data_IF_738132780546
#
_entry.id   IF_738132780546
#
_cell.length_a   1.000
_cell.length_b   1.000
_cell.length_c   1.000
_cell.angle_alpha   90.00
_cell.angle_beta   90.00
_cell.angle_gamma   90.00
#
_symmetry.space_group_name_H-M   'P 1'
#
loop_
_entity.id
_entity.type
_entity.pdbx_description
1 polymer ?
#
# COMPACT_ATOMS: atom_id res chain seq x y z
N UNK A 1 6.29 -2.18 24.57
CA UNK A 1 5.72 -1.92 22.96
C UNK A 1 4.17 -1.24 22.71
N UNK A 2 4.31 -0.30 22.21
CA UNK A 2 2.79 -0.07 21.78
C UNK A 2 2.80 -0.89 21.02
N UNK A 3 1.36 -1.41 21.57
CA UNK A 3 0.60 -2.16 20.14
C UNK A 3 -0.31 -1.18 18.96
N UNK A 4 -0.08 -1.42 17.82
CA UNK A 4 -0.86 -0.18 16.72
C UNK A 4 -2.24 -1.17 16.69
N UNK A 5 -3.35 -0.65 16.49
CA UNK A 5 -4.83 -1.15 15.47
C UNK A 5 -4.32 -1.44 14.58
N UNK A 6 -5.10 -2.49 13.85
CA UNK A 6 -4.81 -3.01 12.72
C UNK A 6 -6.64 -2.68 11.51
N UNK A 7 -6.24 -2.13 10.70
CA UNK A 7 -7.52 -2.17 9.59
C UNK A 7 -7.68 -2.69 8.42
N UNK A 8 -8.58 -3.42 8.50
CA UNK A 8 -8.73 -4.12 7.42
C UNK A 8 -10.14 -3.71 6.24
N UNK A 9 -9.62 -3.24 5.37
CA UNK A 9 -10.39 -2.55 4.19
C UNK A 9 -10.88 -3.76 3.25
N UNK A 10 -12.69 -4.10 3.44
CA UNK A 10 -12.78 -5.14 2.57
C UNK A 10 -14.30 -4.94 1.58
N UNK A 11 -14.51 -4.92 0.81
CA UNK A 11 -14.99 -4.79 -0.03
C UNK A 11 -16.51 -6.12 -0.71
N UNK A 12 -16.00 -7.04 -1.93
CA UNK A 12 -16.56 -7.86 -2.18
C UNK A 12 -16.11 -9.15 -2.48
N UNK A 13 -15.29 -9.67 -1.61
CA UNK A 13 -14.76 -10.75 -1.95
C UNK A 13 -14.07 -11.50 -0.58
N UNK A 14 -15.98 -11.82 0.21
CA UNK A 14 -15.62 -12.55 1.40
C UNK A 14 -14.61 -13.76 1.72
N UNK A 15 -14.27 -14.18 0.68
CA UNK A 15 -13.19 -15.82 0.93
C UNK A 15 -11.92 -15.41 1.10
N UNK A 16 -11.74 -14.07 0.28
CA UNK A 16 -10.48 -13.66 0.73
C UNK A 16 -10.08 -13.37 1.89
N UNK A 17 -10.96 -12.22 2.10
CA UNK A 17 -11.44 -11.26 3.81
C UNK A 17 -11.36 -12.63 5.17
N UNK A 18 -11.65 -13.56 4.69
CA UNK A 18 -11.90 -15.03 5.72
C UNK A 18 -10.49 -14.78 5.74
N UNK A 19 -9.46 -15.18 4.54
CA UNK A 19 -8.24 -16.14 4.65
C UNK A 19 -7.48 -14.59 5.62
N UNK A 20 -7.50 -13.26 5.39
CA UNK A 20 -7.47 -12.37 5.59
C UNK A 20 -7.12 -12.62 7.24
N UNK A 21 -8.36 -12.51 7.81
CA UNK A 21 -8.91 -12.38 8.73
C UNK A 21 -8.33 -13.62 9.87
N UNK A 22 -8.15 -14.51 9.30
CA UNK A 22 -7.71 -15.87 9.61
C UNK A 22 -6.02 -16.13 9.84
N UNK A 23 -5.48 -15.54 9.00
CA UNK A 23 -4.24 -15.24 9.42
C UNK A 23 -4.09 -14.42 10.14
N UNK A 24 -4.46 -13.35 10.10
CA UNK A 24 -4.12 -12.37 11.30
C UNK A 24 -4.47 -12.81 12.60
N UNK A 25 -5.01 -13.34 12.99
CA UNK A 25 -5.50 -14.02 13.94
C UNK A 25 -4.78 -15.12 14.82
N UNK A 26 -3.97 -15.46 13.44
CA UNK A 26 -3.27 -16.57 14.16
C UNK A 26 -1.09 -16.06 14.07
N UNK A 27 -1.47 -14.62 14.19
CA UNK A 27 -0.10 -13.52 14.98
C UNK A 27 0.17 -13.55 15.90
N UNK A 28 1.30 -13.59 16.20
CA UNK A 28 1.87 -13.55 18.00
C UNK A 28 1.25 -12.52 18.60
N UNK A 29 1.17 -11.52 17.95
CA UNK A 29 0.22 -10.38 19.06
C UNK A 29 -0.81 -10.29 18.80
N UNK A 30 -1.23 -10.95 18.08
CA UNK A 30 -3.32 -10.57 17.96
C UNK A 30 -3.91 -10.61 18.91
N UNK A 31 -3.43 -11.17 20.28
CA UNK A 31 -4.36 -11.06 21.52
C UNK A 31 -4.45 -9.63 22.33
N UNK A 32 -3.73 -9.31 21.82
CA UNK A 32 -2.97 -7.52 22.26
C UNK A 32 -3.73 -6.45 20.77
N UNK A 33 -3.98 -7.07 20.43
CA UNK A 33 -4.22 -6.05 18.67
C UNK A 33 -6.00 -5.54 18.78
N UNK A 34 -6.06 -4.30 18.58
CA UNK A 34 -7.38 -4.52 18.44
C UNK A 34 -7.50 -3.88 16.97
N UNK A 35 -8.68 -4.83 15.98
CA UNK A 35 -8.97 -5.38 14.92
C UNK A 35 -10.14 -4.33 14.32
N UNK A 36 -9.87 -3.14 12.97
CA UNK A 36 -11.09 -2.99 12.72
C UNK A 36 -11.46 -3.16 11.62
N UNK A 37 -12.49 -3.65 11.25
CA UNK A 37 -13.17 -4.48 10.00
C UNK A 37 -13.92 -3.17 9.12
N UNK A 38 -13.54 -2.80 8.53
CA UNK A 38 -14.39 -1.49 7.27
C UNK A 38 -14.89 -2.56 6.27
N UNK A 39 -16.18 -2.70 5.66
CA UNK A 39 -16.44 -3.55 5.00
C UNK A 39 -17.45 -2.22 4.16
N UNK A 40 -16.64 -1.66 2.97
CA UNK A 40 -17.76 -0.73 1.87
C UNK A 40 -18.91 -1.60 1.05
N UNK A 41 -19.42 -0.56 1.47
CA UNK A 41 -21.04 -1.10 0.46
C UNK A 41 -21.36 -1.25 -0.80
N UNK A 42 -22.63 -1.32 -1.24
CA UNK A 42 -22.67 -1.39 -2.56
C UNK A 42 -22.68 -0.43 -4.07
N UNK A 43 -22.03 -0.59 -4.76
CA UNK A 43 -22.55 0.74 -5.88
C UNK A 43 -23.83 1.15 -6.40
N UNK A 44 -24.39 1.79 -6.75
CA UNK A 44 -25.95 1.70 -6.89
C UNK A 44 -26.13 1.06 -8.16
N UNK A 45 -24.97 1.03 -9.06
CA UNK A 45 -24.91 0.05 -10.55
C UNK A 45 -24.35 -1.01 -10.38
N UNK A 46 -24.08 -1.62 -8.90
CA UNK A 46 -24.00 -3.13 -8.88
C UNK A 46 -24.73 -4.28 -9.11
N UNK A 47 -24.75 -5.30 -9.96
CA UNK A 47 -24.94 -6.37 -10.28
C UNK A 47 -25.67 -6.88 -8.95
N UNK A 48 -26.67 -7.61 -8.66
CA UNK A 48 -27.33 -8.12 -8.11
C UNK A 48 -26.69 -9.27 -6.83
N UNK A 49 -25.99 -9.94 -8.46
CA UNK A 49 -24.48 -11.00 -7.62
C UNK A 49 -23.63 -10.00 -6.60
N UNK A 50 -23.01 -9.06 -7.24
CA UNK A 50 -21.95 -8.35 -6.27
C UNK A 50 -22.53 -7.81 -5.24
N UNK A 51 -24.02 -7.05 -4.94
CA UNK A 51 -24.87 -6.68 -3.49
C UNK A 51 -24.65 -7.90 -2.85
N UNK A 52 -25.54 -9.30 -3.18
CA UNK A 52 -25.60 -10.27 -2.33
C UNK A 52 -24.11 -10.51 -2.02
N UNK A 53 -22.93 -10.59 -2.61
CA UNK A 53 -21.52 -10.86 -2.06
C UNK A 53 -21.16 -10.05 -1.10
N UNK A 54 -21.53 -8.46 -0.87
CA UNK A 54 -21.28 -7.55 -0.46
C UNK A 54 -22.00 -7.59 1.16
N UNK A 55 -23.72 -8.03 1.28
CA UNK A 55 -24.09 -8.18 2.25
C UNK A 55 -23.42 -9.78 2.81
N UNK A 56 -23.07 -10.44 2.63
CA UNK A 56 -22.65 -11.65 2.64
C UNK A 56 -21.62 -11.74 3.54
N UNK A 57 -20.55 -10.58 2.90
CA UNK A 57 -19.26 -10.40 3.77
C UNK A 57 -19.61 -9.65 4.94
N UNK A 58 -20.64 -8.88 4.94
CA UNK A 58 -20.84 -7.73 6.21
C UNK A 58 -21.72 -8.64 7.20
N UNK A 59 -21.96 -9.87 6.89
CA UNK A 59 -22.77 -10.64 7.65
C UNK A 59 -21.58 -11.54 8.34
N UNK A 60 -20.87 -11.84 7.35
CA UNK A 60 -19.29 -12.87 7.83
C UNK A 60 -18.69 -11.95 8.60
N UNK A 61 -18.59 -10.67 8.36
CA UNK A 61 -17.52 -9.50 9.65
C UNK A 61 -18.37 -9.54 10.85
N UNK A 62 -19.70 -9.33 11.06
CA UNK A 62 -20.22 -9.87 12.11
C UNK A 62 -20.25 -10.52 12.84
N UNK A 63 -19.86 -11.87 12.15
CA UNK A 63 -20.15 -13.00 12.96
C UNK A 63 -18.44 -13.35 13.00
N UNK A 64 -17.80 -13.22 12.30
CA UNK A 64 -16.31 -13.36 12.66
C UNK A 64 -16.07 -12.28 13.96
N UNK A 65 -16.32 -11.46 14.13
CA UNK A 65 -16.35 -10.06 15.22
C UNK A 65 -16.78 -11.22 16.48
N UNK A 66 -17.92 -11.94 16.58
CA UNK A 66 -18.26 -12.27 17.80
C UNK A 66 -17.28 -13.43 17.72
N UNK A 67 -17.11 -14.75 17.14
CA UNK A 67 -16.07 -15.50 17.00
C UNK A 67 -14.81 -15.57 17.87
N UNK A 68 -14.52 -14.13 17.48
CA UNK A 68 -12.91 -13.60 17.29
C UNK A 68 -12.91 -13.33 19.13
N UNK A 69 -14.55 -12.71 19.48
CA UNK A 69 -14.46 -12.46 21.02
C UNK A 69 -14.63 -13.50 21.62
N UNK A 70 -14.89 -14.63 21.06
CA UNK A 70 -15.78 -15.66 22.35
C UNK A 70 -14.32 -16.20 22.32
N UNK A 71 -13.35 -16.34 21.26
CA UNK A 71 -12.05 -17.11 21.52
C UNK A 71 -10.80 -16.59 21.64
N UNK A 72 -10.97 -15.28 22.32
CA UNK A 72 -10.06 -14.32 22.44
C UNK A 72 -9.18 -14.45 21.24
N UNK A 73 -9.06 -14.15 20.17
CA UNK A 73 -8.28 -13.86 19.12
C UNK A 73 -7.49 -12.61 18.94
N UNK A 74 -8.31 -11.36 19.27
CA UNK A 74 -8.08 -9.94 19.54
C UNK A 74 -8.37 -9.45 20.72
N UNK A 75 -7.48 -8.65 21.15
CA UNK A 75 -8.26 -7.72 22.28
C UNK A 75 -9.67 -6.70 22.40
N UNK A 76 -9.99 -6.57 21.00
CA UNK A 76 -11.62 -5.94 20.52
C UNK A 76 -11.46 -6.09 19.35
N UNK A 77 -12.79 -6.66 18.47
CA UNK A 77 -13.04 -6.07 16.86
C UNK A 77 -14.19 -5.73 17.09
N UNK A 78 -13.96 -4.42 16.06
CA UNK A 78 -15.13 -3.45 15.72
C UNK A 78 -15.23 -3.53 14.05
N UNK A 79 -16.44 -3.37 14.06
CA UNK A 79 -17.15 -4.31 12.73
C UNK A 79 -17.69 -2.67 12.28
N UNK A 80 -17.42 -2.12 11.27
CA UNK A 80 -18.03 -1.00 10.41
C UNK A 80 -18.29 -1.04 9.31
N UNK A 81 -19.68 -1.50 9.02
CA UNK A 81 -20.49 -1.48 7.51
C UNK A 81 -20.85 -0.50 6.84
N UNK A 82 -20.71 0.12 6.16
CA UNK A 82 -21.11 1.02 5.20
C UNK A 82 -22.47 0.99 4.44
N UNK A 83 -23.67 1.15 4.04
CA UNK A 83 -24.91 1.05 3.80
C UNK A 83 -24.25 1.21 1.65
N UNK A 84 -23.70 2.52 1.57
CA UNK A 84 -23.49 2.81 0.40
C UNK A 84 -21.62 2.80 0.12
N UNK A 85 -21.53 2.43 -1.41
CA UNK A 85 -20.15 2.37 -1.55
C UNK A 85 -19.47 3.92 -1.53
N UNK A 86 -18.38 4.05 -0.58
CA UNK A 86 -18.07 5.05 -0.50
C UNK A 86 -16.91 5.01 -1.31
N UNK A 87 -16.03 4.28 -2.21
CA UNK A 87 -15.25 3.86 -2.96
C UNK A 87 -13.95 3.40 -2.24
N UNK A 88 -12.53 3.59 -2.72
CA UNK A 88 -11.46 2.94 -2.54
C UNK A 88 -10.57 4.51 -1.82
N UNK A 89 -10.40 5.24 -2.50
CA UNK A 89 -10.05 6.55 -2.12
C UNK A 89 -10.45 6.89 -0.70
N UNK A 90 -11.37 7.13 -0.47
CA UNK A 90 -12.71 7.65 0.50
C UNK A 90 -11.97 6.93 1.85
N UNK A 91 -12.84 5.43 1.53
CA UNK A 91 -12.78 4.75 2.47
C UNK A 91 -11.41 4.42 3.10
N UNK A 92 -10.18 4.13 2.52
CA UNK A 92 -9.17 4.32 3.25
C UNK A 92 -8.72 5.80 3.82
N UNK A 93 -9.11 6.90 3.37
CA UNK A 93 -8.51 8.40 4.09
C UNK A 93 -9.09 8.18 5.34
N UNK A 94 -10.36 7.88 5.08
CA UNK A 94 -11.64 8.49 6.31
C UNK A 94 -10.97 7.53 7.64
N UNK A 95 -11.49 5.72 6.76
CA UNK A 95 -10.97 4.72 8.08
C UNK A 95 -10.12 5.10 8.68
N UNK A 96 -8.20 5.63 7.91
CA UNK A 96 -7.33 5.12 8.27
C UNK A 96 -7.04 6.75 9.47
N UNK A 97 -8.07 7.82 8.82
CA UNK A 97 -7.77 9.03 9.75
C UNK A 97 -8.81 8.94 11.04
N UNK A 98 -9.68 8.35 11.09
CA UNK A 98 -10.48 8.32 12.32
C UNK A 98 -9.83 7.06 13.01
N UNK A 99 -9.34 5.88 12.84
CA UNK A 99 -8.51 5.01 13.74
C UNK A 99 -7.24 6.02 13.87
N UNK A 100 -6.33 6.49 13.61
CA UNK A 100 -5.13 7.38 13.70
C UNK A 100 -5.34 8.23 14.82
N UNK A 101 -6.19 9.21 14.29
CA UNK A 101 -6.69 10.71 15.42
C UNK A 101 -6.98 9.60 16.78
N UNK A 102 -7.58 8.12 16.91
CA UNK A 102 -8.14 7.69 18.20
C UNK A 102 -6.88 6.99 18.81
N UNK A 103 -5.91 6.26 18.04
CA UNK A 103 -4.57 5.65 18.67
C UNK A 103 -2.87 6.19 18.29
N UNK A 104 -2.94 7.19 17.60
CA UNK A 104 -1.79 8.09 17.38
C UNK A 104 -1.09 7.13 16.35
N UNK A 105 -1.35 6.15 15.98
CA UNK A 105 -0.63 5.23 14.47
C UNK A 105 -1.69 3.67 14.26
N UNK A 106 -1.39 3.58 13.02
CA UNK A 106 -2.51 2.21 12.75
C UNK A 106 -1.34 1.19 11.72
N UNK A 107 -1.68 0.28 11.63
CA UNK A 107 -1.54 -0.83 10.88
C UNK A 107 -2.89 -0.96 9.95
N UNK A 108 -2.56 -1.06 8.15
CA UNK A 108 -3.77 -0.66 7.49
C UNK A 108 -2.85 -2.29 6.30
N UNK A 109 -4.43 -2.94 6.03
CA UNK A 109 -4.60 -4.32 4.87
C UNK A 109 -5.63 -4.10 4.21
N UNK A 110 -5.68 -4.55 3.30
CA UNK A 110 -6.45 -4.77 2.30
C UNK A 110 -6.91 -6.27 1.95
N UNK A 111 -8.63 -6.76 1.71
CA UNK A 111 -8.83 -7.99 1.70
C UNK A 111 -8.07 -9.20 1.18
N UNK A 112 -7.13 -9.05 0.59
CA UNK A 112 -6.29 -9.56 -0.61
C UNK A 112 -4.69 -10.13 0.23
N UNK A 113 -4.86 -9.61 1.40
CA UNK A 113 -3.18 -9.61 2.09
C UNK A 113 -3.00 -10.05 3.11
N UNK A 114 -2.70 -11.42 3.01
CA UNK A 114 -2.36 -12.56 3.76
C UNK A 114 -1.30 -12.33 4.52
N UNK A 115 -0.88 -12.17 5.73
CA UNK A 115 -0.23 -11.91 6.53
C UNK A 115 0.54 -13.35 7.02
N UNK A 116 2.01 -12.95 7.58
CA UNK A 116 2.74 -14.04 8.16
C UNK A 116 2.68 -14.39 9.26
N UNK A 117 3.13 -15.33 10.45
CA UNK A 117 2.67 -15.17 11.50
C UNK A 117 3.41 -13.92 12.41
N UNK A 118 4.35 -13.19 11.78
CA UNK A 118 5.70 -12.83 12.27
C UNK A 118 5.37 -11.01 11.97
N UNK A 119 4.21 -11.00 10.79
CA UNK A 119 4.02 -9.37 10.63
C UNK A 119 3.67 -8.42 11.52
N UNK A 120 2.50 -9.19 12.68
CA UNK A 120 2.36 -7.88 13.62
C UNK A 120 3.68 -7.34 14.66
N UNK A 121 4.62 -8.68 14.94
CA UNK A 121 5.90 -8.36 15.36
C UNK A 121 6.63 -6.96 14.67
N UNK A 122 6.76 -7.85 13.42
CA UNK A 122 7.77 -6.31 12.76
C UNK A 122 7.16 -5.17 12.20
N UNK A 123 5.85 -5.01 12.28
CA UNK A 123 5.30 -3.75 12.51
C UNK A 123 5.03 -2.98 13.20
N UNK A 124 4.89 -3.97 14.62
CA UNK A 124 4.82 -3.13 15.60
C UNK A 124 6.69 -2.44 16.13
N UNK A 125 7.12 -3.63 16.39
CA UNK A 125 8.48 -3.27 16.38
C UNK A 125 9.17 -2.27 15.55
N UNK A 126 8.88 -2.01 14.12
CA UNK A 126 9.49 -0.71 13.39
C UNK A 126 8.45 0.31 13.71
N UNK A 127 7.37 0.46 13.97
CA UNK A 127 6.30 1.31 14.32
C UNK A 127 7.58 2.22 15.81
N UNK A 128 7.68 1.52 17.16
CA UNK A 128 8.46 1.94 18.26
C UNK A 128 9.77 2.63 17.60
N UNK A 129 10.69 1.52 16.73
CA UNK A 129 12.16 1.69 16.70
C UNK A 129 11.91 3.65 16.02
N UNK A 130 11.24 3.66 14.85
CA UNK A 130 11.20 4.78 13.82
C UNK A 130 10.07 5.68 14.23
N UNK A 131 9.31 5.75 15.58
CA UNK A 131 8.52 7.26 15.97
C UNK A 131 9.41 8.49 16.23
N UNK A 132 10.74 8.47 16.45
CA UNK A 132 11.27 9.45 16.67
C UNK A 132 12.13 10.03 15.61
N UNK A 133 11.61 9.31 14.47
CA UNK A 133 12.78 9.66 13.20
C UNK A 133 11.54 10.18 12.00
N UNK A 134 11.51 11.14 12.02
CA UNK A 134 10.67 11.97 11.93
C UNK A 134 10.65 12.24 9.80
N UNK A 135 12.20 11.72 9.81
CA UNK A 135 11.94 11.49 8.17
C UNK A 135 11.48 9.95 7.20
N UNK A 136 10.74 8.85 8.38
CA UNK A 136 10.12 7.75 8.22
C UNK A 136 9.03 7.88 8.51
N UNK A 137 8.34 8.07 7.29
CA UNK A 137 6.41 8.46 6.79
C UNK A 137 5.80 7.34 7.40
N UNK A 138 6.53 6.10 6.76
CA UNK A 138 5.38 4.53 6.60
C UNK A 138 6.58 3.34 7.05
N UNK A 139 5.65 2.49 7.20
CA UNK A 139 6.84 0.90 7.60
C UNK A 139 5.45 0.12 6.15
N UNK A 140 6.10 -0.36 5.17
CA UNK A 140 5.69 -1.43 4.20
C UNK A 140 5.80 -2.68 5.14
N UNK A 141 5.08 -3.65 4.28
CA UNK A 141 5.43 -5.06 4.70
C UNK A 141 5.47 -6.13 3.13
N UNK A 142 5.58 -5.63 2.55
CA UNK A 142 5.67 -6.01 1.35
C UNK A 142 6.97 -5.57 0.12
N UNK A 143 8.09 -6.37 0.06
CA UNK A 143 9.28 -5.86 -0.72
C UNK A 143 8.96 -6.47 -2.46
N UNK A 144 8.99 -5.09 -3.15
CA UNK A 144 9.26 -5.78 -4.85
C UNK A 144 10.35 -5.66 -5.14
N UNK A 145 11.68 -6.23 -4.22
CA UNK A 145 12.63 -6.66 -5.20
C UNK A 145 12.73 -8.26 -4.77
N UNK A 146 13.37 -9.18 -5.54
CA UNK A 146 13.45 -10.34 -5.41
C UNK A 146 14.72 -10.30 -4.72
N UNK A 147 14.53 -11.08 -3.04
CA UNK A 147 15.80 -11.06 -1.64
C UNK A 147 17.25 -11.46 -2.45
N UNK A 148 17.18 -12.40 -3.57
CA UNK A 148 18.35 -12.94 -4.08
C UNK A 148 19.35 -11.63 -5.17
N UNK A 149 18.75 -10.50 -5.09
CA UNK A 149 18.96 -9.57 -5.53
C UNK A 149 19.80 -8.50 -4.89
N UNK A 150 19.63 -8.66 -3.47
CA UNK A 150 19.80 -7.80 -2.40
C UNK A 150 21.64 -7.99 -2.53
N UNK A 151 22.51 -6.85 -2.03
CA UNK A 151 23.87 -7.13 -2.04
C UNK A 151 24.29 -8.29 -0.57
N UNK A 152 24.84 -9.06 -0.79
CA UNK A 152 25.48 -10.03 0.34
C UNK A 152 25.63 -9.60 1.62
N UNK A 153 26.24 -8.45 1.60
CA UNK A 153 27.06 -7.76 2.75
C UNK A 153 25.93 -6.85 3.47
N UNK A 154 25.00 -6.55 2.81
CA UNK A 154 24.29 -5.50 3.54
C UNK A 154 23.03 -6.25 4.95
N UNK A 155 23.15 -6.04 6.08
CA UNK A 155 23.47 -6.37 7.44
C UNK A 155 22.14 -6.46 7.71
N UNK A 156 21.01 -5.70 7.45
CA UNK A 156 19.90 -5.72 7.99
C UNK A 156 18.64 -6.62 7.14
N UNK A 157 17.64 -6.94 8.19
CA UNK A 157 16.46 -7.30 6.91
C UNK A 157 15.60 -6.65 6.15
N UNK A 158 15.50 -5.02 6.76
CA UNK A 158 14.49 -4.26 6.42
C UNK A 158 15.84 -2.53 5.50
N UNK A 159 14.99 -2.26 4.52
CA UNK A 159 16.15 -1.22 3.77
C UNK A 159 14.85 0.01 3.58
N UNK A 160 15.24 1.54 4.10
CA UNK A 160 14.63 2.48 3.31
C UNK A 160 14.20 2.82 1.85
N UNK A 161 13.52 3.92 1.67
CA UNK A 161 12.88 4.27 0.20
C UNK A 161 12.13 5.01 -0.13
N UNK A 162 12.56 6.11 -0.70
CA UNK A 162 12.16 7.17 -1.39
C UNK A 162 9.97 7.13 -1.11
N UNK A 163 9.64 5.98 -1.60
CA UNK A 163 8.72 5.22 -2.20
C UNK A 163 7.06 4.91 -1.53
N UNK A 164 5.97 5.63 -0.91
CA UNK A 164 5.24 4.56 -0.25
C UNK A 164 5.11 3.42 -0.95
N UNK A 165 4.49 2.45 -0.08
CA UNK A 165 4.33 1.22 -0.50
C UNK A 165 2.86 0.65 0.08
N UNK A 166 1.74 1.16 -1.04
CA UNK A 166 0.61 0.85 -0.38
C UNK A 166 0.00 -0.72 -0.27
N UNK A 167 1.13 -1.63 -0.40
CA UNK A 167 0.36 -3.33 0.15
C UNK A 167 0.87 -3.71 1.54
N UNK A 168 -0.44 -3.40 2.71
CA UNK A 168 0.22 -3.54 4.12
C UNK A 168 1.42 -2.26 4.39
N UNK A 169 0.76 -2.13 5.17
CA UNK A 169 1.47 -0.44 5.65
C UNK A 169 0.94 0.17 6.91
N UNK A 170 2.01 0.57 7.53
CA UNK A 170 1.66 1.47 8.36
C UNK A 170 2.33 2.81 8.94
N UNK A 171 1.72 3.83 9.93
CA UNK A 171 1.70 4.97 9.46
C UNK A 171 1.64 5.79 11.17
N UNK A 172 1.97 6.87 11.33
CA UNK A 172 1.58 7.72 12.83
C UNK A 172 0.87 8.70 12.10
N UNK A 173 -0.06 9.58 13.54
CA UNK A 173 -0.63 10.34 12.91
C UNK A 173 -0.06 11.95 12.25
N UNK A 174 0.84 12.46 12.90
CA UNK A 174 1.80 13.27 12.64
C UNK A 174 2.88 13.16 11.27
N UNK A 175 2.62 12.05 10.70
CA UNK A 175 2.93 12.00 9.26
C UNK A 175 1.37 11.91 8.40
N UNK A 176 0.53 11.01 8.85
CA UNK A 176 -0.62 10.95 7.89
C UNK A 176 -1.13 12.66 7.54
N UNK A 177 -1.29 13.37 8.97
CA UNK A 177 -1.72 14.73 9.08
C UNK A 177 -1.11 15.68 8.08
N UNK A 178 0.33 15.30 7.59
CA UNK A 178 0.75 16.02 6.81
C UNK A 178 0.43 15.81 5.03
N UNK A 179 -0.60 14.89 5.12
CA UNK A 179 -0.78 14.32 3.68
C UNK A 179 -1.45 15.24 3.16
N UNK A 180 -1.33 16.45 1.68
CA UNK A 180 -2.31 16.87 1.45
C UNK A 180 -3.40 15.72 -0.11
N UNK A 181 -4.37 15.50 0.44
CA UNK A 181 -5.07 14.86 -0.36
C UNK A 181 -5.30 15.53 -1.63
N UNK A 182 -5.74 16.78 -1.69
CA UNK A 182 -5.90 17.00 -3.26
C UNK A 182 -4.65 17.10 -4.06
N UNK A 183 -5.24 16.18 -4.94
CA UNK A 183 -3.93 15.85 -6.20
C UNK A 183 -3.47 17.46 -6.90
N UNK A 184 -4.30 18.01 -7.29
CA UNK A 184 -4.07 19.29 -8.15
C UNK A 184 -2.94 19.45 -7.25
N UNK A 185 -3.45 20.29 -5.74
CA UNK A 185 -2.32 20.95 -5.60
C UNK A 185 -0.91 20.60 -5.00
N UNK A 186 -1.20 18.94 -4.89
CA UNK A 186 0.36 18.09 -4.26
C UNK A 186 1.10 18.09 -5.98
N UNK A 187 0.06 17.99 -7.23
CA UNK A 187 0.86 17.93 -8.49
C UNK A 187 2.12 19.28 -9.10
N UNK A 188 0.79 20.75 -8.61
CA UNK A 188 1.12 21.78 -8.78
C UNK A 188 2.53 22.21 -9.15
N UNK A 189 3.57 21.72 -7.85
CA UNK A 189 4.93 21.98 -7.67
C UNK A 189 5.88 21.17 -9.03
N UNK A 190 5.54 20.19 -9.11
CA UNK A 190 5.96 19.21 -9.81
C UNK A 190 5.54 19.81 -11.70
N UNK A 191 4.38 20.18 -12.16
CA UNK A 191 4.28 21.15 -13.33
C UNK A 191 4.71 22.39 -13.57
N UNK A 192 5.35 23.27 -12.21
CA UNK A 192 5.59 23.96 -12.83
C UNK A 192 7.38 24.08 -12.82
N UNK A 193 7.94 23.55 -12.07
CA UNK A 193 9.45 23.12 -12.18
C UNK A 193 9.36 21.65 -13.09
N UNK A 194 8.86 21.42 -13.92
CA UNK A 194 8.63 20.40 -14.67
C UNK A 194 9.87 19.14 -15.10
N UNK A 195 10.84 20.02 -15.24
CA UNK A 195 12.33 19.03 -15.57
C UNK A 195 12.86 17.83 -14.73
N UNK A 196 13.37 19.19 -12.99
CA UNK A 196 14.19 18.95 -12.57
C UNK A 196 12.97 18.18 -11.24
N UNK A 197 12.13 18.89 -10.83
CA UNK A 197 11.38 18.24 -9.68
C UNK A 197 10.72 16.76 -10.17
N UNK A 198 10.58 16.65 -11.52
CA UNK A 198 9.63 15.61 -12.39
C UNK A 198 10.64 14.56 -12.04
N UNK A 199 11.90 14.45 -12.40
CA UNK A 199 13.02 13.61 -12.56
C UNK A 199 13.68 13.22 -10.89
N UNK A 200 13.69 14.05 -9.72
CA UNK A 200 13.55 13.72 -8.57
C UNK A 200 12.78 12.71 -8.15
N UNK A 201 11.48 13.40 -8.23
CA UNK A 201 10.34 12.43 -7.54
C UNK A 201 10.46 10.94 -8.53
N UNK A 202 10.80 11.13 -9.61
CA UNK A 202 10.98 9.67 -10.43
C UNK A 202 12.22 9.21 -10.29
N UNK A 203 13.05 8.99 -8.89
CA UNK A 203 14.22 8.21 -8.37
C UNK A 203 13.09 7.40 -7.30
N UNK A 204 12.00 7.53 -7.51
CA UNK A 204 11.08 7.00 -6.11
C UNK A 204 10.19 5.68 -6.82
N UNK A 205 10.18 5.75 -8.56
CA UNK A 205 9.91 5.17 -9.78
C UNK A 205 9.30 5.61 -10.70
N UNK A 206 9.97 5.07 -12.08
CA UNK A 206 9.87 5.64 -12.94
C UNK A 206 8.31 5.98 -13.65
N UNK A 207 7.23 5.54 -12.98
CA UNK A 207 6.13 5.63 -13.25
C UNK A 207 5.30 6.71 -12.06
N UNK A 208 5.83 6.87 -11.35
CA UNK A 208 5.30 7.73 -10.20
C UNK A 208 4.59 9.01 -10.64
N UNK A 209 5.43 9.45 -11.29
CA UNK A 209 4.89 10.91 -12.04
C UNK A 209 3.57 11.18 -13.04
N UNK A 210 4.05 9.72 -13.58
CA UNK A 210 2.56 9.71 -14.40
C UNK A 210 1.20 8.83 -14.35
N UNK A 211 1.59 8.51 -12.71
CA UNK A 211 0.18 8.15 -12.09
C UNK A 211 0.18 9.39 -11.07
N UNK A 212 0.40 10.39 -10.90
CA UNK A 212 -0.02 11.30 -10.16
C UNK A 212 -0.78 12.13 -11.67
N UNK A 213 -0.12 12.22 -12.87
CA UNK A 213 -0.69 12.84 -13.95
C UNK A 213 -2.08 12.06 -13.98
N UNK A 214 -2.36 10.77 -14.36
CA UNK A 214 -3.32 10.45 -14.82
C UNK A 214 -4.46 9.82 -13.04
N UNK A 215 -3.98 10.18 -12.56
CA UNK A 215 -5.05 10.70 -10.80
C UNK A 215 -5.05 11.54 -11.22
N UNK A 216 -4.80 12.90 -11.30
CA UNK A 216 -5.25 14.04 -11.72
C UNK A 216 -6.01 14.60 -12.68
N UNK A 217 -5.67 13.80 -14.02
CA UNK A 217 -6.79 13.68 -15.23
C UNK A 217 -7.68 13.26 -15.54
N UNK A 218 -7.73 11.83 -15.17
CA UNK A 218 -8.73 10.41 -15.08
C UNK A 218 -9.42 10.26 -13.92
N UNK A 219 -9.05 10.72 -12.64
CA UNK A 219 -10.02 10.70 -11.43
C UNK A 219 -10.18 9.26 -10.95
N UNK A 220 -8.60 8.58 -11.21
CA UNK A 220 -8.20 6.89 -11.31
C UNK A 220 -8.70 6.54 -10.02
N UNK A 221 -9.10 7.14 -8.88
CA UNK A 221 -9.50 6.97 -7.08
C UNK A 221 -7.91 6.37 -6.57
N UNK A 222 -6.91 6.55 -6.69
CA UNK A 222 -5.58 5.86 -6.25
C UNK A 222 -5.28 6.81 -5.06
N UNK A 223 -5.40 6.15 -4.04
CA UNK A 223 -5.02 7.07 -2.92
C UNK A 223 -3.69 7.66 -2.08
N UNK A 224 -2.75 6.19 -2.79
CA UNK A 224 -0.91 6.49 -2.25
C UNK A 224 0.00 7.26 -2.84
N UNK A 225 -0.88 7.35 -4.16
CA UNK A 225 0.16 8.89 -4.65
C UNK A 225 -0.16 10.08 -4.11
N UNK A 226 -0.67 10.24 -3.42
CA UNK A 226 -0.86 11.36 -2.55
C UNK A 226 0.07 11.28 -1.33
N UNK A 227 0.34 9.99 -0.81
CA UNK A 227 0.80 9.63 0.25
C UNK A 227 2.30 9.85 -0.19
N UNK A 228 2.64 8.81 -1.05
CA UNK A 228 3.84 8.74 -2.17
C UNK A 228 4.51 10.28 -2.50
N UNK A 229 3.65 11.47 -2.73
CA UNK A 229 3.89 12.38 -2.69
C UNK A 229 4.14 13.34 -1.60
N UNK A 230 3.64 12.52 -0.72
CA UNK A 230 4.06 13.59 0.94
C UNK A 230 5.20 13.18 1.23
N UNK A 231 5.39 11.58 0.96
CA UNK A 231 6.96 11.47 1.28
C UNK A 231 8.07 12.41 0.43
N UNK A 232 7.83 12.61 -0.42
CA UNK A 232 9.06 13.42 -1.55
C UNK A 232 8.93 14.75 -1.23
N UNK A 233 7.71 15.15 -0.89
CA UNK A 233 8.03 16.80 -0.15
C UNK A 233 8.84 17.00 0.80
N UNK A 234 8.38 15.97 2.05
CA UNK A 234 9.02 15.74 3.17
C UNK A 234 10.60 15.36 3.23
N UNK A 235 10.95 14.98 2.22
CA UNK A 235 12.21 14.27 2.03
C UNK A 235 12.51 13.32 2.75
N UNK A 236 11.30 12.30 3.11
CA UNK A 236 10.72 10.99 3.73
C UNK A 236 10.89 9.74 3.63
N UNK A 237 11.52 8.92 3.80
CA UNK A 237 11.22 7.36 2.97
C UNK A 237 10.19 6.14 3.74
N UNK A 238 10.12 5.35 3.23
CA UNK A 238 9.41 4.19 3.99
C UNK A 238 10.53 3.24 3.93
N UNK A 239 10.28 1.76 5.14
CA UNK A 239 10.90 1.16 5.91
C UNK A 239 10.43 -0.18 5.22
N UNK A 240 11.35 -0.77 4.29
CA UNK A 240 10.48 -1.88 3.57
C UNK A 240 11.72 -3.08 3.54
N UNK A 241 10.74 -4.33 4.30
CA UNK A 241 11.34 -5.39 4.22
C UNK A 241 12.09 -6.12 3.60
N UNK A 242 13.13 -6.85 3.12
CA UNK A 242 13.56 -7.67 2.48
C UNK A 242 12.86 -8.71 1.72
N UNK A 243 12.55 -9.75 2.90
CA UNK A 243 11.28 -10.23 2.83
C UNK A 243 10.05 -10.22 3.11
N UNK A 244 9.23 -9.84 2.16
CA UNK A 244 7.62 -10.30 3.14
C UNK A 244 7.36 -10.47 4.17
N UNK A 245 6.56 -9.70 4.55
CA UNK A 245 5.20 -10.32 5.44
C UNK A 245 3.98 -10.00 5.25
N UNK A 246 3.43 -10.36 4.06
CA UNK A 246 2.22 -10.43 3.46
C UNK A 246 2.58 -11.52 1.95
N UNK A 247 1.55 -12.18 1.94
CA UNK A 247 1.03 -12.48 0.08
C UNK A 247 0.12 -12.06 -0.13
N UNK A 248 -0.08 -10.99 -1.20
CA UNK A 248 -1.34 -10.65 -1.67
C UNK A 248 -1.96 -11.83 -3.18
N UNK A 249 -2.87 -12.54 -2.50
CA UNK A 249 -4.39 -13.43 -3.21
C UNK A 249 -5.02 -13.01 -4.19
N UNK A 250 -4.91 -11.20 -4.39
CA UNK A 250 -5.82 -10.87 -5.43
C UNK A 250 -5.66 -10.86 -6.45
N UNK A 251 -4.13 -11.34 -7.13
CA UNK A 251 -3.59 -11.56 -8.77
C UNK A 251 -4.80 -12.82 -9.39
N UNK A 252 -5.72 -13.14 -9.08
CA UNK A 252 -6.42 -14.22 -9.52
C UNK A 252 -7.64 -13.59 -10.49
N UNK A 253 -7.91 -12.28 -11.00
CA UNK A 253 -8.46 -11.57 -11.76
C UNK A 253 -10.05 -11.17 -11.10
N UNK A 254 -9.80 -11.48 -9.26
CA UNK A 254 -10.91 -10.63 -8.91
C UNK A 254 -10.76 -9.32 -8.68
N UNK A 255 -9.58 -8.87 -8.63
CA UNK A 255 -9.26 -7.60 -8.35
C UNK A 255 -9.80 -6.34 -9.16
N UNK A 256 -10.21 -5.12 -8.91
CA UNK A 256 -10.37 -4.24 -9.95
C UNK A 256 -8.81 -3.64 -10.66
N UNK A 257 -7.97 -3.69 -9.66
CA UNK A 257 -6.81 -3.18 -10.33
C UNK A 257 -5.71 -4.21 -10.49
N UNK A 258 -5.87 -5.68 -10.49
CA UNK A 258 -5.12 -6.77 -10.25
C UNK A 258 -5.47 -7.70 -11.83
N UNK A 259 -4.90 -7.85 -12.55
CA UNK A 259 -4.95 -9.13 -13.50
C UNK A 259 -4.90 -10.06 -12.88
N UNK A 260 -5.07 -10.66 -14.05
CA UNK A 260 -3.78 -12.28 -13.91
C UNK A 260 -2.51 -12.43 -13.82
N UNK A 261 -2.00 -12.38 -12.95
CA UNK A 261 -1.02 -12.37 -13.39
C UNK A 261 -0.26 -13.39 -12.28
N UNK A 262 -0.21 -15.12 -13.18
CA UNK A 262 0.48 -16.24 -12.34
C UNK A 262 1.43 -16.22 -12.15
N UNK A 263 2.66 -15.68 -12.75
CA UNK A 263 3.86 -15.66 -12.59
C UNK A 263 4.80 -14.24 -12.16
N UNK A 264 3.85 -13.68 -11.62
CA UNK A 264 4.74 -12.33 -10.51
C UNK A 264 5.32 -12.57 -9.59
N UNK A 265 6.65 -12.32 -9.09
CA UNK A 265 7.36 -12.64 -8.29
C UNK A 265 6.86 -12.63 -6.71
N UNK A 266 5.75 -11.05 -6.88
CA UNK A 266 5.05 -10.67 -5.84
C UNK A 266 4.22 -12.00 -5.16
N UNK A 267 3.67 -12.98 -6.04
CA UNK A 267 2.81 -14.41 -5.65
C UNK A 267 3.80 -15.05 -5.11
N UNK A 268 5.35 -14.96 -5.11
CA UNK A 268 6.19 -16.46 -4.47
C UNK A 268 5.59 -16.39 -3.02
N UNK A 269 5.93 -17.31 -2.50
CA UNK A 269 5.78 -17.55 -1.06
C UNK A 269 6.98 -16.99 -0.08
N UNK A 270 7.36 -15.90 0.22
CA UNK A 270 8.84 -15.04 0.31
C UNK A 270 8.39 -14.99 2.30
N UNK A 271 6.52 -14.77 2.05
CA UNK A 271 6.25 -14.86 3.52
C UNK A 271 6.62 -15.47 4.34
N UNK A 272 6.46 -16.70 3.89
CA UNK A 272 6.97 -17.96 5.08
C UNK A 272 8.47 -17.69 5.23
N UNK A 273 9.44 -17.33 4.79
CA UNK A 273 10.83 -16.58 5.20
C UNK A 273 10.49 -15.46 6.45
N UNK A 274 9.61 -15.02 6.34
CA UNK A 274 9.71 -14.20 7.16
C UNK A 274 10.04 -14.54 8.31
N UNK A 275 11.26 -13.15 8.98
CA UNK A 275 11.96 -13.49 10.58
C UNK A 275 10.86 -12.91 11.72
N UNK A 276 11.15 -13.82 12.94
CA UNK A 276 9.80 -12.96 13.74
C UNK A 276 10.94 -11.49 14.62
N UNK A 277 12.20 -11.65 14.28
CA UNK A 277 12.64 -10.30 14.73
C UNK A 277 13.64 -10.01 14.02
N UNK A 278 12.87 -9.08 13.29
CA UNK A 278 14.27 -8.45 12.02
C UNK A 278 15.13 -7.49 12.54
N UNK A 279 16.17 -7.39 11.57
CA UNK A 279 17.17 -6.34 12.11
C UNK A 279 17.25 -5.26 11.42
N UNK A 280 16.37 -4.53 12.01
CA UNK A 280 16.04 -2.80 11.41
C UNK A 280 17.35 -1.79 11.60
N UNK A 281 17.48 -0.53 10.95
CA UNK A 281 18.07 0.14 10.38
C UNK A 281 18.66 0.58 11.75
N UNK A 282 19.60 0.97 11.81
CA UNK A 282 20.38 2.05 13.17
C UNK A 282 20.28 3.21 13.13
N UNK A 283 21.02 3.53 11.80
CA UNK A 283 20.25 4.91 10.97
C UNK A 283 19.85 5.30 9.91
N UNK A 284 18.82 5.45 9.64
CA UNK A 284 18.03 5.64 8.49
C UNK A 284 18.75 6.22 7.63
N UNK A 285 19.05 5.28 6.14
CA UNK A 285 19.39 6.50 4.86
C UNK A 285 19.14 5.22 3.44
N UNK A 286 19.02 5.67 2.85
CA UNK A 286 19.21 5.25 1.41
C UNK A 286 20.26 4.34 0.83
N UNK A 287 20.40 3.62 1.00
CA UNK A 287 21.56 2.24 0.24
C UNK A 287 21.80 3.08 -1.15
N UNK A 288 22.53 3.15 -2.23
CA UNK A 288 22.25 3.26 -3.64
C UNK A 288 22.25 2.20 -4.61
N UNK A 289 22.62 1.01 -4.11
CA UNK A 289 23.01 -0.14 -4.43
C UNK A 289 21.61 -0.75 -4.44
N UNK A 290 20.73 -0.64 -3.72
CA UNK A 290 19.29 -1.06 -3.26
C UNK A 290 18.89 0.08 -3.86
N UNK A 291 18.70 1.29 -4.15
CA UNK A 291 18.25 2.17 -4.61
C UNK A 291 17.74 2.13 -6.24
N UNK A 292 19.01 1.53 -6.65
CA UNK A 292 19.25 1.19 -8.00
C UNK A 292 18.27 -0.36 -8.61
N UNK A 293 18.04 -0.90 -7.57
CA UNK A 293 17.65 -2.09 -7.89
C UNK A 293 16.33 -1.89 -7.65
N UNK A 294 15.86 -1.22 -6.98
CA UNK A 294 14.55 -0.73 -6.99
C UNK A 294 14.19 -0.19 -8.19
N UNK A 295 14.29 0.91 -8.14
CA UNK A 295 14.24 1.92 -9.37
C UNK A 295 14.23 1.15 -10.45
N UNK A 296 15.16 -0.24 -10.91
CA UNK A 296 14.92 -1.26 -12.19
C UNK A 296 14.16 -1.85 -11.76
N UNK A 297 13.70 -2.27 -10.98
CA UNK A 297 12.62 -3.43 -10.83
C UNK A 297 11.09 -2.61 -10.97
N UNK A 298 11.22 -1.53 -10.38
CA UNK A 298 9.82 -0.81 -10.93
C UNK A 298 10.04 -0.28 -12.61
N UNK A 299 10.47 -0.30 -13.24
CA UNK A 299 10.32 -0.04 -14.71
C UNK A 299 9.04 -0.52 -15.35
N UNK A 300 8.45 0.33 -15.47
CA UNK A 300 7.16 -0.06 -16.91
C UNK A 300 7.75 -0.49 -17.34
N UNK A 301 7.16 -1.90 -18.37
CA UNK A 301 8.27 -2.61 -19.13
C UNK A 301 8.56 -1.63 -20.80
N UNK A 302 9.55 -1.89 -20.87
CA UNK A 302 10.52 -1.29 -21.96
C UNK A 302 9.49 -0.56 -22.75
N UNK A 303 8.90 0.64 -22.85
CA UNK A 303 8.45 1.35 -23.76
C UNK A 303 9.19 1.53 -25.01
N UNK A 304 9.12 0.93 -26.03
CA UNK A 304 9.76 1.00 -27.55
C UNK A 304 10.19 2.40 -27.42
N UNK A 305 11.72 2.41 -27.72
CA UNK A 305 12.67 3.80 -27.87
C UNK A 305 11.36 4.90 -28.50
N UNK A 306 11.15 4.70 -29.40
CA UNK A 306 10.27 4.72 -30.95
C UNK A 306 8.92 5.94 -30.29
N UNK A 307 8.33 5.03 -29.03
CA UNK A 307 7.28 5.35 -28.77
C UNK A 307 7.28 7.00 -27.49
N UNK A 308 8.75 6.96 -26.77
CA UNK A 308 9.23 7.96 -26.42
C UNK A 308 9.30 8.87 -26.70
N UNK A 309 10.28 8.92 -28.22
CA UNK A 309 10.62 9.97 -29.12
C UNK A 309 9.18 10.56 -29.58
N UNK A 310 8.07 9.70 -30.13
CA UNK A 310 6.74 9.80 -30.28
C UNK A 310 6.12 10.96 -29.69
N UNK A 311 6.32 10.53 -27.94
CA UNK A 311 5.32 11.30 -27.15
C UNK A 311 6.39 12.52 -26.87
N UNK A 312 7.51 12.54 -27.18
CA UNK A 312 8.42 13.82 -26.74
C UNK A 312 8.06 14.81 -27.45
N UNK A 313 8.16 14.36 -28.84
CA UNK A 313 7.86 15.03 -30.05
C UNK A 313 6.30 16.19 -29.93
N UNK A 314 5.46 14.97 -29.74
CA UNK A 314 3.85 15.45 -29.65
C UNK A 314 3.98 16.78 -28.50
N UNK A 315 4.70 16.36 -27.46
CA UNK A 315 4.73 16.84 -26.23
C UNK A 315 5.14 18.74 -26.77
N UNK A 316 5.99 18.28 -27.41
CA UNK A 316 7.07 19.78 -28.26
C UNK A 316 5.74 20.09 -28.78
N UNK A 317 5.06 20.18 -29.91
CA UNK A 317 4.51 20.07 -31.29
C UNK A 317 2.97 20.81 -30.55
N UNK A 318 2.66 19.90 -29.51
CA UNK A 318 1.21 20.53 -29.22
C UNK A 318 0.72 20.79 -28.02
N UNK A 319 1.99 21.23 -26.94
CA UNK A 319 1.54 21.90 -25.54
C UNK A 319 0.88 20.54 -24.54
N UNK A 320 0.38 19.36 -25.69
CA UNK A 320 -0.28 18.51 -24.87
C UNK A 320 0.60 17.23 -24.37
N UNK A 321 0.91 16.36 -23.09
CA UNK A 321 0.82 15.21 -23.09
C UNK A 321 0.09 14.04 -23.56
N UNK A 322 -0.95 13.94 -23.82
CA UNK A 322 -2.09 13.04 -23.90
C UNK A 322 -1.92 11.90 -25.44
N UNK A 323 -1.19 12.44 -26.02
CA UNK A 323 -1.56 11.12 -26.84
C UNK A 323 -1.42 9.47 -26.97
N UNK A 324 -0.77 9.66 -25.73
CA UNK A 324 -0.29 7.68 -25.88
C UNK A 324 -0.68 7.34 -24.46
N UNK A 325 -1.62 8.19 -23.94
CA UNK A 325 -1.94 7.89 -22.04
C UNK A 325 -3.08 6.70 -22.20
N UNK A 326 -3.76 6.54 -23.76
CA UNK A 326 -5.24 6.35 -23.46
C UNK A 326 -5.00 4.74 -23.46
N UNK A 327 -4.80 4.03 -23.49
CA UNK A 327 -4.64 2.30 -23.44
C UNK A 327 -3.77 1.51 -23.13
N UNK A 328 -2.21 1.79 -22.96
CA UNK A 328 -1.28 1.28 -22.35
C UNK A 328 -0.65 1.35 -21.07
N UNK A 329 -1.11 1.84 -19.76
CA UNK A 329 0.00 2.43 -18.68
C UNK A 329 -0.59 1.56 -17.96
N UNK A 330 -2.24 0.55 -18.06
CA UNK A 330 -2.66 0.01 -17.33
C UNK A 330 -2.61 -1.30 -17.42
N UNK A 331 -2.34 -2.08 -18.16
CA UNK A 331 -2.21 -3.55 -18.61
C UNK A 331 -0.79 -4.00 -17.83
N UNK A 332 -0.58 -3.16 -17.11
CA UNK A 332 0.27 -4.48 -15.77
C UNK A 332 -0.44 -5.81 -15.36
#
# INVERSE_FOLDING_TARGET
MKIAPVIIFNYNRPDHSQQVWDALGRNELAKETELYLYCDGPKDTASEETKQRILLLHEQAKQYAKDAEKQGLFKEVHVVCSEKNKGLRTSIISGATEVINKHGRVIVLEDDLVTSPYFLNYMNKALEKYESYRGVFSISAQSYINPAEFPKDYPYDVYAYQTHQPTGWATWADRWNLVEWDIDKQMAPLLKNELYMRNAFMRGGQDLYYQGLMERLNGLDVWSICFTLAHFKHHAVSITPIISYIRNIGFDGSGANSGHKENSFLNHNYYVNAVRDPRLLDVVYEDSRIVNIVYSSMVLTRRPFFKRIINRLAHILTGRTNYILKGEVFKV
#
